data_IF_337698245177
#
_entry.id   IF_337698245177
#
_cell.length_a   1.000
_cell.length_b   1.000
_cell.length_c   1.000
_cell.angle_alpha   90.00
_cell.angle_beta   90.00
_cell.angle_gamma   90.00
#
_symmetry.space_group_name_H-M   'P 1'
#
loop_
_entity.id
_entity.type
_entity.pdbx_description
1 polymer ?
#
# COMPACT_ATOMS: atom_id res chain seq x y z
N UNK A 1 3.14 -17.16 8.03
CA UNK A 1 3.77 -15.94 7.79
C UNK A 1 4.97 -15.68 8.37
N UNK A 2 5.86 -15.45 7.66
CA UNK A 2 7.56 -14.97 8.54
C UNK A 2 7.76 -13.32 8.65
N UNK A 3 8.39 -13.27 9.22
CA UNK A 3 8.94 -11.63 9.45
C UNK A 3 10.37 -11.57 9.63
N UNK A 4 11.04 -10.49 8.77
CA UNK A 4 12.38 -10.03 8.87
C UNK A 4 12.51 -9.97 10.21
N UNK A 5 12.15 -9.29 11.14
CA UNK A 5 12.29 -9.23 12.24
C UNK A 5 11.39 -9.48 13.05
N UNK A 6 11.36 -10.58 14.76
CA UNK A 6 10.06 -10.59 15.80
C UNK A 6 9.61 -8.59 15.63
N UNK A 7 8.41 -8.60 15.04
CA UNK A 7 7.19 -7.88 15.14
C UNK A 7 6.57 -8.51 16.06
N UNK A 8 5.97 -7.68 17.28
CA UNK A 8 4.95 -8.00 18.65
C UNK A 8 4.11 -7.33 17.27
N UNK A 9 2.63 -8.32 18.20
CA UNK A 9 1.66 -7.80 17.60
C UNK A 9 1.02 -6.43 17.53
N UNK A 10 1.47 -6.18 18.83
CA UNK A 10 1.10 -4.75 19.47
C UNK A 10 1.24 -3.58 18.22
N UNK A 11 2.65 -3.89 18.29
CA UNK A 11 3.18 -3.00 16.70
C UNK A 11 3.00 -3.03 15.52
N UNK A 12 2.22 -4.29 15.34
CA UNK A 12 1.31 -4.24 13.95
C UNK A 12 -0.13 -3.53 14.11
N UNK A 13 -0.62 -3.63 15.02
CA UNK A 13 -2.20 -2.60 15.66
C UNK A 13 -1.87 -1.35 15.84
N UNK A 14 -0.41 -1.06 15.95
CA UNK A 14 -0.01 0.53 15.93
C UNK A 14 0.13 0.88 14.93
N UNK A 15 0.53 0.40 14.25
CA UNK A 15 0.93 0.84 12.74
C UNK A 15 -0.28 0.58 11.60
N UNK A 16 -1.39 -0.12 11.92
CA UNK A 16 -2.54 -0.13 11.44
C UNK A 16 -3.25 1.34 11.84
N UNK A 17 -3.44 1.76 13.22
CA UNK A 17 -3.99 2.69 13.71
C UNK A 17 -3.12 4.21 12.98
N UNK A 18 -2.16 4.21 12.78
CA UNK A 18 -1.38 5.40 12.09
C UNK A 18 -1.56 5.68 10.79
N UNK A 19 -1.82 4.38 10.43
CA UNK A 19 -2.04 4.77 8.71
C UNK A 19 -3.63 5.10 8.75
N UNK A 20 -4.57 4.24 9.86
CA UNK A 20 -5.63 5.15 9.90
C UNK A 20 -6.21 6.68 10.13
N UNK A 21 -5.04 7.06 11.30
CA UNK A 21 -4.73 7.89 11.37
C UNK A 21 -5.03 9.14 10.03
N UNK A 22 -3.59 8.50 9.79
CA UNK A 22 -2.98 9.69 8.10
C UNK A 22 -4.40 9.32 7.14
N UNK A 23 -5.18 8.41 6.94
CA UNK A 23 -6.00 8.14 5.91
C UNK A 23 -7.78 8.39 6.16
N UNK A 24 -7.90 8.40 7.74
CA UNK A 24 -9.73 8.93 7.82
C UNK A 24 -9.18 10.26 8.04
N UNK A 25 -8.79 11.36 7.58
CA UNK A 25 -8.83 12.50 7.95
C UNK A 25 -10.31 13.05 7.44
N UNK A 26 -10.45 14.65 7.58
CA UNK A 26 -12.19 15.37 7.11
C UNK A 26 -11.79 15.31 5.27
N UNK A 27 -10.38 15.47 4.94
CA UNK A 27 -10.48 15.85 3.50
C UNK A 27 -10.91 14.73 2.98
N UNK A 28 -10.27 13.64 3.18
CA UNK A 28 -10.33 12.46 2.63
C UNK A 28 -11.68 11.63 2.91
N UNK A 29 -12.43 11.30 4.14
CA UNK A 29 -13.43 11.23 4.45
C UNK A 29 -14.73 12.13 5.11
N UNK A 30 -14.99 13.06 4.20
CA UNK A 30 -16.11 14.08 5.34
C UNK A 30 -16.83 13.17 6.15
N UNK A 31 -18.15 14.12 6.42
CA UNK A 31 -18.73 13.14 8.14
C UNK A 31 -19.71 12.56 7.53
N UNK A 32 -20.52 12.89 6.17
CA UNK A 32 -20.82 12.06 5.46
C UNK A 32 -20.38 11.10 4.46
N UNK A 33 -19.53 10.64 4.44
CA UNK A 33 -18.46 9.45 3.62
C UNK A 33 -19.45 8.41 3.24
N UNK A 34 -19.41 7.41 2.65
CA UNK A 34 -20.24 6.26 2.40
C UNK A 34 -18.96 5.25 3.63
N UNK A 35 -20.17 4.70 3.51
CA UNK A 35 -19.54 3.38 4.58
C UNK A 35 -18.03 2.47 4.02
N UNK A 36 -18.64 2.27 2.61
CA UNK A 36 -17.62 1.56 1.61
C UNK A 36 -16.19 2.34 1.81
N UNK A 37 -16.12 3.72 1.49
CA UNK A 37 -14.98 4.20 1.70
C UNK A 37 -13.89 4.60 2.73
N UNK A 38 -14.98 3.85 4.10
CA UNK A 38 -14.22 3.75 4.84
C UNK A 38 -13.23 2.63 5.54
N UNK A 39 -14.57 1.68 4.68
CA UNK A 39 -13.99 0.21 3.95
C UNK A 39 -12.33 -0.21 3.30
N UNK A 40 -12.90 0.46 2.40
CA UNK A 40 -11.71 0.78 1.43
C UNK A 40 -10.44 1.04 2.12
N UNK A 41 -10.40 2.29 2.52
CA UNK A 41 -8.93 3.18 3.75
C UNK A 41 -8.49 2.20 4.19
N UNK A 42 -9.48 1.38 4.96
CA UNK A 42 -9.34 0.39 5.87
C UNK A 42 -8.39 -1.14 5.60
N UNK A 43 -9.25 -1.62 4.52
CA UNK A 43 -8.61 -2.36 3.70
C UNK A 43 -7.22 -2.11 3.21
N UNK A 44 -6.76 -1.28 2.76
CA UNK A 44 -5.37 -0.56 2.27
C UNK A 44 -4.74 -0.60 3.67
N UNK A 45 -5.08 0.04 4.63
CA UNK A 45 -4.25 0.06 6.19
C UNK A 45 -3.96 -1.02 6.33
N UNK A 46 -4.52 -2.10 6.49
CA UNK A 46 -4.54 -3.28 6.79
C UNK A 46 -3.79 -4.00 6.26
N UNK A 47 -3.30 -4.40 4.72
CA UNK A 47 -2.88 -4.81 4.00
C UNK A 47 -0.89 -4.11 4.05
N UNK A 48 -1.49 -3.25 3.85
CA UNK A 48 -0.02 -2.23 4.66
C UNK A 48 0.40 -3.00 5.90
N UNK A 49 -0.05 -2.67 7.12
CA UNK A 49 0.05 -2.56 8.38
C UNK A 49 0.55 -4.66 8.43
N UNK A 50 0.19 -5.52 7.83
CA UNK A 50 0.28 -6.59 8.20
C UNK A 50 1.14 -7.01 7.11
N UNK A 51 0.98 -6.45 6.07
CA UNK A 51 1.16 -7.41 5.11
C UNK A 51 2.98 -6.67 4.23
N UNK A 52 2.94 -5.84 5.01
CA UNK A 52 4.58 -4.83 4.45
C UNK A 52 6.01 -5.11 5.44
N UNK A 53 5.30 -6.26 6.12
CA UNK A 53 6.40 -6.39 7.56
C UNK A 53 7.12 -7.98 6.41
N UNK A 54 6.15 -8.73 5.50
CA UNK A 54 6.13 -9.76 4.96
C UNK A 54 7.98 -9.46 4.28
N UNK A 55 8.17 -10.87 4.50
CA UNK A 55 9.54 -10.67 3.44
C UNK A 55 9.95 -11.92 2.81
N UNK A 56 10.89 -11.51 1.31
CA UNK A 56 11.55 -12.65 0.50
C UNK A 56 12.08 -13.84 1.45
N UNK A 57 11.73 -15.11 1.28
CA UNK A 57 13.37 -15.71 2.17
C UNK A 57 13.99 -16.38 0.53
N UNK A 58 14.50 -16.93 0.63
CA UNK A 58 15.74 -18.01 -0.07
C UNK A 58 14.72 -18.70 -1.11
N UNK A 59 13.18 -19.26 -0.60
CA UNK A 59 12.23 -20.28 -1.25
C UNK A 59 11.05 -19.87 -1.49
N UNK A 60 10.28 -18.65 -0.71
CA UNK A 60 9.51 -18.15 -0.54
C UNK A 60 9.02 -16.60 -0.55
N UNK A 61 7.96 -16.20 -1.71
CA UNK A 61 7.92 -14.92 -1.45
C UNK A 61 6.76 -14.68 -0.05
N UNK A 62 7.07 -14.19 0.67
CA UNK A 62 5.50 -14.39 1.72
C UNK A 62 4.48 -13.08 1.58
N UNK A 63 5.22 -12.02 0.67
CA UNK A 63 4.12 -10.93 0.24
C UNK A 63 3.58 -11.33 -0.85
N UNK A 64 3.82 -11.95 -1.62
CA UNK A 64 2.84 -12.56 -2.96
C UNK A 64 1.68 -13.89 -2.08
N UNK A 65 2.35 -14.38 -1.29
CA UNK A 65 1.37 -15.64 -0.67
C UNK A 65 0.41 -15.01 0.38
N UNK A 66 1.09 -13.45 0.91
CA UNK A 66 -0.12 -12.75 1.38
C UNK A 66 -1.12 -12.25 0.94
N UNK A 67 -0.86 -11.68 -0.68
CA UNK A 67 -1.39 -11.64 -1.25
C UNK A 67 -2.21 -12.15 -1.69
N UNK A 68 -2.35 -13.64 -2.60
CA UNK A 68 -3.00 -14.64 -3.05
C UNK A 68 -4.38 -14.89 -1.95
N UNK A 69 -3.44 -14.92 -0.45
CA UNK A 69 -4.61 -15.05 0.57
C UNK A 69 -5.89 -14.41 0.78
N UNK A 70 -5.13 -12.67 0.80
CA UNK A 70 -6.19 -11.85 1.22
C UNK A 70 -7.14 -11.58 -0.08
N UNK A 71 -6.49 -11.74 -1.21
CA UNK A 71 -7.68 -12.10 -2.10
C UNK A 71 -8.99 -12.76 -2.33
N UNK A 72 -8.52 -14.14 -2.04
CA UNK A 72 -9.99 -14.71 -1.23
C UNK A 72 -10.20 -15.32 -0.41
N UNK A 73 -9.67 -14.41 0.79
CA UNK A 73 -10.53 -14.72 2.24
C UNK A 73 -11.04 -13.73 2.42
N UNK A 74 -10.48 -12.03 1.70
CA UNK A 74 -11.48 -10.67 1.71
C UNK A 74 -11.77 -10.29 0.49
N UNK A 75 -13.02 -10.29 -0.02
CA UNK A 75 -14.29 -10.52 -0.83
C UNK A 75 -14.85 -9.08 -1.04
N UNK A 76 -14.98 -7.87 -0.29
CA UNK A 76 -15.94 -6.93 0.17
C UNK A 76 -15.02 -6.04 -0.84
N UNK A 77 -13.76 -5.58 -0.63
CA UNK A 77 -12.72 -4.88 -1.11
C UNK A 77 -12.10 -5.63 -2.49
N UNK A 78 -12.46 -5.22 -3.71
CA UNK A 78 -11.39 -5.94 -4.57
C UNK A 78 -10.61 -5.10 -5.10
N UNK A 79 -9.34 -5.66 -5.32
CA UNK A 79 -8.18 -5.18 -5.86
C UNK A 79 -7.92 -5.89 -7.49
N UNK A 80 -7.20 -5.01 -8.04
CA UNK A 80 -7.34 -5.25 -9.55
C UNK A 80 -6.67 -6.68 -9.84
N UNK A 81 -6.80 -7.38 -10.92
CA UNK A 81 -6.07 -8.87 -10.84
C UNK A 81 -4.90 -9.06 -11.35
N UNK A 82 -4.21 -8.04 -12.31
CA UNK A 82 -3.03 -8.06 -12.29
C UNK A 82 -2.20 -7.70 -11.07
N UNK A 83 -0.85 -7.94 -10.96
CA UNK A 83 0.10 -7.76 -9.94
C UNK A 83 -0.57 -8.29 -8.30
N UNK A 84 0.20 -7.54 -7.25
CA UNK A 84 -0.07 -7.76 -5.86
C UNK A 84 -0.78 -7.01 -5.34
N UNK A 85 -1.15 -7.19 -4.35
CA UNK A 85 -2.25 -5.85 -3.20
C UNK A 85 -1.13 -5.10 -3.07
N UNK A 86 -0.11 -5.03 -3.19
CA UNK A 86 0.72 -3.60 -2.52
C UNK A 86 1.04 -2.80 -3.96
N UNK A 87 0.84 -3.56 -5.36
CA UNK A 87 1.17 -2.83 -6.73
C UNK A 87 -0.56 -1.57 -7.24
N UNK A 88 -0.70 -1.19 -5.48
CA UNK A 88 -1.70 -0.63 -6.00
C UNK A 88 -1.92 0.51 -4.90
N UNK A 89 -2.13 2.08 -5.53
CA UNK A 89 -2.62 2.60 -4.40
C UNK A 89 -4.16 3.16 -4.08
N UNK A 90 -4.60 4.32 -3.60
CA UNK A 90 -6.13 4.57 -3.87
C UNK A 90 -5.52 6.16 -4.16
N UNK A 91 -6.53 5.98 -5.29
CA UNK A 91 -6.40 7.53 -6.04
C UNK A 91 -7.57 8.27 -5.56
N UNK A 92 -6.59 9.68 -4.77
CA UNK A 92 -7.99 10.33 -4.46
C UNK A 92 -8.96 10.93 -4.61
N UNK A 93 -8.88 11.32 -6.09
CA UNK A 93 -10.30 11.68 -7.08
C UNK A 93 -11.08 10.45 -7.21
N UNK A 94 -10.31 9.64 -7.94
CA UNK A 94 -12.03 8.81 -8.07
C UNK A 94 -12.15 7.58 -6.84
N UNK A 95 -11.07 7.47 -6.05
CA UNK A 95 -11.63 6.12 -4.62
C UNK A 95 -11.14 5.24 -5.28
N UNK A 96 -10.75 4.83 -5.68
CA UNK A 96 -10.38 3.35 -6.32
C UNK A 96 -8.54 2.86 -6.69
N UNK A 97 -8.24 1.89 -6.96
CA UNK A 97 -7.10 1.20 -6.60
C UNK A 97 -6.80 1.22 -8.05
N UNK A 98 -5.55 1.96 -8.26
CA UNK A 98 -4.64 2.29 -9.16
C UNK A 98 -3.23 1.85 -9.12
N UNK A 99 -2.56 1.77 -10.20
CA UNK A 99 -1.26 1.08 -10.00
C UNK A 99 -0.37 2.12 -9.70
N UNK A 100 0.66 2.12 -8.91
CA UNK A 100 1.19 2.79 -8.61
C UNK A 100 2.18 3.74 -9.72
N UNK A 101 2.48 2.26 -10.86
CA UNK A 101 3.31 2.65 -11.96
C UNK A 101 2.39 3.88 -12.74
N UNK A 102 1.74 4.46 -12.39
CA UNK A 102 0.63 5.49 -12.75
C UNK A 102 1.47 7.14 -12.20
N UNK A 103 1.70 6.98 -10.86
CA UNK A 103 2.42 7.74 -10.14
C UNK A 103 3.87 8.07 -10.69
N UNK A 104 4.55 7.41 -11.22
CA UNK A 104 5.84 7.27 -11.84
C UNK A 104 6.44 8.34 -12.96
N UNK A 105 6.82 9.75 -12.46
CA UNK A 105 6.67 10.63 -13.64
C UNK A 105 7.43 10.09 -15.23
N UNK A 106 7.09 10.70 -16.08
CA UNK A 106 8.09 9.94 -16.85
C UNK A 106 9.47 10.61 -17.02
N UNK A 107 10.35 9.69 -16.94
CA UNK A 107 11.79 10.32 -16.88
C UNK A 107 12.13 10.39 -17.92
N UNK A 108 12.36 11.82 -18.84
CA UNK A 108 12.76 12.40 -19.69
C UNK A 108 14.61 12.75 -19.53
N UNK A 109 14.87 12.02 -19.95
CA UNK A 109 16.64 11.84 -20.08
C UNK A 109 17.38 13.20 -20.76
N UNK A 110 17.40 14.20 -20.00
CA UNK A 110 18.54 15.44 -20.65
C UNK A 110 19.53 15.06 -21.26
N UNK A 111 20.17 14.77 -21.91
CA UNK A 111 21.46 14.61 -21.94
C UNK A 111 22.69 15.99 -21.34
N UNK A 112 21.93 16.67 -21.21
CA UNK A 112 22.91 18.28 -20.61
C UNK A 112 23.18 18.41 -19.16
N UNK A 113 21.87 17.35 -18.16
CA UNK A 113 21.89 17.61 -16.83
C UNK A 113 22.72 16.24 -16.64
N UNK A 114 23.88 16.27 -15.71
CA UNK A 114 24.42 15.02 -15.25
C UNK A 114 23.28 14.30 -13.97
N UNK A 115 23.29 12.96 -14.45
CA UNK A 115 22.69 11.80 -13.46
C UNK A 115 22.19 12.43 -11.89
N UNK A 116 21.49 13.28 -11.59
CA UNK A 116 21.24 13.80 -10.23
C UNK A 116 20.22 12.32 -9.76
N UNK A 117 20.69 11.14 -9.29
CA UNK A 117 20.20 10.41 -8.66
C UNK A 117 19.43 11.07 -7.25
N UNK A 118 18.46 11.53 -7.38
CA UNK A 118 17.67 12.60 -6.80
C UNK A 118 17.11 11.18 -5.40
N UNK A 119 17.24 12.00 -4.52
CA UNK A 119 16.95 10.88 -3.32
C UNK A 119 15.10 11.11 -3.18
N UNK A 120 14.34 11.96 -4.09
CA UNK A 120 13.26 11.46 -4.23
C UNK A 120 12.48 10.26 -4.44
N UNK A 121 13.38 9.14 -5.40
CA UNK A 121 12.46 8.18 -5.80
C UNK A 121 12.20 6.95 -4.18
N UNK A 122 12.44 7.39 -3.00
CA UNK A 122 12.48 6.75 -2.43
C UNK A 122 11.61 7.67 -1.44
N UNK A 123 11.02 8.34 -1.99
CA UNK A 123 9.72 8.95 -0.70
C UNK A 123 8.50 8.15 -1.35
N UNK A 124 8.08 7.19 -2.56
CA UNK A 124 7.19 6.58 -3.09
C UNK A 124 7.02 5.61 -2.58
N UNK A 125 8.43 4.95 -1.96
CA UNK A 125 8.52 3.15 -1.43
C UNK A 125 7.80 3.50 0.11
N UNK A 126 6.38 3.61 0.13
CA UNK A 126 5.96 3.76 1.85
C UNK A 126 6.67 1.84 2.40
N UNK A 127 6.92 2.00 4.14
CA UNK A 127 7.47 3.45 4.67
C UNK A 127 9.02 3.38 4.91
#
# INVERSE_FOLDING_TARGET
>A
FKKIIPVPEQSLVQMLCFLLECLLIPEHTPPDSHKDLYELYFVFAAVWAFGGTMFQDQLVDYRVEFSKWWVTEFKSVKFPAQGTVFDYYIDPESKKFEPWAKMIPKFEMDPDIPLQVGADVFVFVVP
#
